data_IF_637216278789
#
_entry.id   IF_637216278789
#
_cell.length_a   1.000
_cell.length_b   1.000
_cell.length_c   1.000
_cell.angle_alpha   90.00
_cell.angle_beta   90.00
_cell.angle_gamma   90.00
#
_symmetry.space_group_name_H-M   'P 1'
#
loop_
_entity.id
_entity.type
_entity.pdbx_description
1 polymer ?
#
# COMPACT_ATOMS: atom_id res chain seq x y z
N UNK A 1 -20.36 -10.29 -9.60
CA UNK A 1 -19.26 -10.85 -8.73
C UNK A 1 -19.83 -11.40 -7.22
N UNK A 2 -20.57 -10.29 -6.79
CA UNK A 2 -21.54 -10.11 -4.79
C UNK A 2 -22.18 -11.53 -4.65
N UNK A 3 -23.24 -11.42 -6.27
CA UNK A 3 -24.17 -12.91 -6.46
C UNK A 3 -23.49 -14.35 -6.84
N UNK A 4 -22.42 -14.14 -7.21
CA UNK A 4 -21.36 -15.62 -7.21
C UNK A 4 -20.82 -15.93 -6.05
N UNK A 5 -20.19 -15.01 -5.63
CA UNK A 5 -19.76 -15.45 -4.14
C UNK A 5 -20.23 -16.17 -3.14
N UNK A 6 -19.84 -17.42 -2.35
CA UNK A 6 -20.46 -18.15 -1.07
C UNK A 6 -20.04 -17.82 0.12
N UNK A 7 -18.75 -16.75 -0.17
CA UNK A 7 -18.43 -16.11 1.40
C UNK A 7 -19.42 -15.37 2.19
N UNK A 8 -19.85 -15.51 3.27
CA UNK A 8 -20.36 -13.94 4.03
C UNK A 8 -19.33 -12.74 4.11
N UNK A 9 -18.10 -13.01 4.18
CA UNK A 9 -17.27 -11.69 3.75
C UNK A 9 -16.65 -11.19 2.57
N UNK A 10 -16.87 -10.22 2.12
CA UNK A 10 -16.78 -9.80 0.66
C UNK A 10 -15.27 -8.51 1.08
N UNK A 11 -14.38 -8.54 0.66
CA UNK A 11 -13.49 -7.56 0.73
C UNK A 11 -13.41 -6.55 -0.85
N UNK A 12 -13.56 -5.30 -1.01
CA UNK A 12 -12.94 -4.60 -1.97
C UNK A 12 -12.04 -3.77 -1.98
N UNK A 13 -11.26 -3.98 -2.47
CA UNK A 13 -9.73 -3.17 -2.48
C UNK A 13 -9.53 -2.61 -3.82
N UNK A 14 -9.60 -1.39 -3.39
CA UNK A 14 -9.81 0.16 -4.97
C UNK A 14 -8.09 0.42 -4.73
N UNK A 15 -7.56 -0.01 -5.93
CA UNK A 15 -5.98 0.52 -5.59
C UNK A 15 -5.77 0.39 -7.54
N UNK A 16 -4.67 0.86 -7.47
CA UNK A 16 -4.38 1.07 -9.04
C UNK A 16 -4.54 2.49 -9.55
N UNK A 17 -2.91 3.02 -10.13
CA UNK A 17 -3.39 4.47 -10.74
C UNK A 17 -3.60 4.96 -9.32
N UNK A 18 -4.50 6.18 -9.33
CA UNK A 18 -5.05 7.22 -8.51
C UNK A 18 -6.58 6.74 -8.55
N UNK A 19 -6.92 5.62 -7.54
CA UNK A 19 -8.54 5.61 -8.26
C UNK A 19 -9.67 6.41 -7.42
N UNK A 20 -8.93 7.40 -6.93
CA UNK A 20 -9.88 8.96 -6.64
C UNK A 20 -10.06 9.95 -7.89
N UNK A 21 -9.88 9.86 -8.73
CA UNK A 21 -9.72 10.08 -9.99
C UNK A 21 -11.01 9.80 -10.76
N UNK A 22 -11.74 8.47 -10.53
CA UNK A 22 -13.13 8.05 -10.87
C UNK A 22 -14.26 9.15 -9.90
N UNK A 23 -14.12 10.19 -9.50
CA UNK A 23 -14.57 10.65 -8.63
C UNK A 23 -15.69 10.49 -7.58
N UNK A 24 -16.01 10.83 -6.58
CA UNK A 24 -16.88 10.66 -5.42
C UNK A 24 -18.32 10.04 -5.93
N UNK A 25 -18.59 10.33 -7.09
CA UNK A 25 -19.92 9.91 -7.51
C UNK A 25 -19.78 8.45 -7.71
N UNK A 26 -18.62 8.17 -8.55
CA UNK A 26 -18.70 6.51 -8.83
C UNK A 26 -18.52 5.78 -7.83
N UNK A 27 -17.75 6.37 -6.37
CA UNK A 27 -17.81 5.38 -5.40
C UNK A 27 -19.40 5.15 -4.47
N UNK A 28 -20.10 6.15 -5.04
CA UNK A 28 -21.94 6.23 -4.34
C UNK A 28 -22.39 5.38 -4.96
N UNK A 29 -22.11 5.42 -6.55
CA UNK A 29 -23.01 4.09 -7.52
C UNK A 29 -22.37 3.07 -6.32
N UNK A 30 -21.04 2.68 -6.52
CA UNK A 30 -20.48 1.34 -6.27
C UNK A 30 -21.17 0.84 -5.15
N UNK A 31 -21.24 1.75 -3.59
CA UNK A 31 -21.38 1.60 -2.71
C UNK A 31 -23.43 1.00 -2.64
N UNK A 32 -23.74 1.79 -3.74
CA UNK A 32 -25.54 1.68 -3.62
C UNK A 32 -25.73 0.03 -4.84
N UNK A 33 -24.95 -0.17 -5.12
CA UNK A 33 -25.02 -1.15 -5.89
C UNK A 33 -24.39 -2.66 -5.33
N UNK A 34 -23.35 -2.13 -4.08
CA UNK A 34 -23.01 -3.89 -3.45
C UNK A 34 -24.16 -3.64 -2.07
N UNK A 35 -24.62 -2.73 -1.83
CA UNK A 35 -26.05 -2.91 -0.76
C UNK A 35 -27.16 -3.53 -1.58
N UNK A 36 -27.04 -2.99 -2.69
CA UNK A 36 -28.34 -4.34 -3.64
C UNK A 36 -28.54 -5.66 -3.77
N UNK A 37 -26.76 -6.29 -3.88
CA UNK A 37 -26.02 -7.45 -4.55
C UNK A 37 -26.03 -7.97 -3.27
N UNK A 38 -26.13 -7.45 -2.20
CA UNK A 38 -25.43 -8.20 -0.72
C UNK A 38 -26.53 -9.14 -0.52
N UNK A 39 -26.41 -10.40 -0.08
CA UNK A 39 -27.00 -10.73 0.59
C UNK A 39 -27.09 -10.84 2.19
N UNK A 40 -28.73 -11.51 2.85
CA UNK A 40 -28.48 -10.85 4.28
C UNK A 40 -27.99 -11.60 5.20
N UNK A 41 -26.97 -11.08 5.76
CA UNK A 41 -26.02 -11.52 6.92
C UNK A 41 -24.57 -11.14 6.19
N UNK A 42 -24.66 -10.81 4.52
CA UNK A 42 -23.27 -10.73 4.11
C UNK A 42 -22.47 -9.50 4.30
N UNK A 43 -21.22 -9.18 4.77
CA UNK A 43 -20.45 -8.44 5.18
C UNK A 43 -19.29 -7.66 3.96
N UNK A 44 -19.76 -6.60 3.49
CA UNK A 44 -18.62 -6.18 2.67
C UNK A 44 -17.98 -4.97 2.98
N UNK A 45 -16.89 -4.93 3.11
CA UNK A 45 -15.57 -3.94 3.15
C UNK A 45 -14.93 -3.83 2.11
N UNK A 46 -14.79 -2.06 1.92
CA UNK A 46 -13.67 -1.64 1.26
C UNK A 46 -12.83 -1.29 1.65
N UNK A 47 -12.07 -0.98 1.02
CA UNK A 47 -10.33 -0.56 1.57
C UNK A 47 -10.41 0.39 0.25
N UNK A 48 -9.66 1.56 0.59
CA UNK A 48 -9.46 2.51 -0.88
C UNK A 48 -7.61 3.13 -0.78
N UNK A 49 -6.71 2.76 -1.63
CA UNK A 49 -5.31 2.83 -1.65
C UNK A 49 -5.38 4.12 -2.46
N UNK A 50 -4.93 5.70 -1.95
CA UNK A 50 -5.09 6.84 -2.57
C UNK A 50 -3.54 7.49 -1.89
N UNK A 51 -2.78 8.39 -3.53
CA UNK A 51 -1.94 9.73 -2.70
C UNK A 51 -2.04 10.78 -1.67
N UNK A 52 -3.74 10.78 -1.70
CA UNK A 52 -4.95 11.94 -0.67
C UNK A 52 -4.82 13.16 -1.46
N UNK A 53 -3.67 13.96 -2.63
CA UNK A 53 -3.87 15.16 -3.11
C UNK A 53 -5.45 15.04 -3.65
N UNK A 54 -6.42 14.58 -4.10
CA UNK A 54 -7.92 14.72 -4.23
C UNK A 54 -8.74 14.76 -3.31
N UNK A 55 -8.49 14.49 -1.97
CA UNK A 55 -9.11 14.04 -0.83
C UNK A 55 -9.54 15.41 0.12
N UNK A 56 -10.94 15.68 -0.24
CA UNK A 56 -11.54 16.75 0.41
C UNK A 56 -12.90 16.62 1.75
N UNK A 57 -13.25 17.37 2.03
CA UNK A 57 -14.67 17.27 3.51
C UNK A 57 -15.51 15.87 3.02
N UNK A 58 -15.72 16.25 1.78
CA UNK A 58 -16.61 15.34 1.42
C UNK A 58 -16.14 13.81 0.87
N UNK A 59 -14.86 13.57 0.41
CA UNK A 59 -14.88 12.51 0.67
C UNK A 59 -14.39 11.96 1.86
N UNK A 60 -13.98 12.84 2.71
CA UNK A 60 -13.79 12.26 4.03
C UNK A 60 -15.05 11.60 4.84
N UNK A 61 -16.08 12.69 4.85
CA UNK A 61 -17.55 12.37 4.90
C UNK A 61 -17.83 11.22 4.59
N UNK A 62 -17.76 10.72 3.53
CA UNK A 62 -17.97 9.60 2.45
C UNK A 62 -17.50 8.22 3.19
N UNK A 63 -16.04 8.41 3.11
CA UNK A 63 -15.17 7.42 3.52
C UNK A 63 -15.69 6.97 5.07
N UNK A 64 -15.93 8.26 5.85
CA UNK A 64 -16.30 7.86 7.19
C UNK A 64 -17.78 7.36 7.15
N UNK A 65 -18.81 7.55 6.40
CA UNK A 65 -20.04 6.79 6.86
C UNK A 65 -20.09 5.57 5.67
N UNK A 66 -19.38 5.11 5.00
CA UNK A 66 -19.10 3.96 4.42
C UNK A 66 -18.18 3.03 5.07
N UNK A 67 -17.76 3.52 6.00
CA UNK A 67 -16.43 2.86 6.97
C UNK A 67 -15.19 2.29 5.86
N UNK A 68 -15.29 2.98 5.09
CA UNK A 68 -14.18 2.66 4.15
C UNK A 68 -12.69 2.30 5.07
N UNK A 69 -11.62 1.77 4.88
CA UNK A 69 -10.14 1.80 5.14
C UNK A 69 -9.76 2.59 4.37
N UNK A 70 -8.82 3.48 4.59
CA UNK A 70 -7.99 4.31 3.64
C UNK A 70 -6.42 4.16 4.03
N UNK A 71 -6.12 3.54 2.69
CA UNK A 71 -4.46 3.47 2.58
C UNK A 71 -3.59 4.51 2.20
N UNK A 72 -3.39 5.54 2.60
CA UNK A 72 -2.95 6.71 2.55
C UNK A 72 -1.33 6.38 2.17
N UNK A 73 -0.97 7.17 1.02
CA UNK A 73 0.55 6.53 0.42
C UNK A 73 1.06 8.34 1.42
N UNK A 74 2.32 7.87 1.91
CA UNK A 74 3.09 8.68 2.59
C UNK A 74 4.36 8.21 2.53
N UNK A 75 5.31 8.70 2.18
CA UNK A 75 6.86 8.16 2.74
C UNK A 75 7.67 8.79 3.26
N UNK A 76 7.12 9.65 4.53
CA UNK A 76 8.39 9.87 5.58
C UNK A 76 8.20 11.65 5.69
N UNK A 77 9.04 12.28 6.20
CA UNK A 77 9.18 13.73 6.54
C UNK A 77 9.02 14.69 4.78
N UNK A 78 9.02 15.68 5.23
CA UNK A 78 8.69 16.47 3.62
C UNK A 78 9.80 15.91 2.42
N UNK A 79 11.34 16.30 2.72
CA UNK A 79 12.32 16.13 1.93
C UNK A 79 12.24 14.39 1.38
N UNK A 80 11.80 13.78 2.69
CA UNK A 80 11.91 11.98 1.62
C UNK A 80 10.60 11.98 0.91
N UNK A 81 9.23 12.66 1.64
CA UNK A 81 8.31 12.31 0.61
C UNK A 81 8.39 12.80 -0.74
N UNK A 82 8.67 14.52 -0.93
CA UNK A 82 8.85 15.17 -2.48
C UNK A 82 9.97 14.67 -2.86
N UNK A 83 10.70 13.88 -2.52
CA UNK A 83 11.77 13.52 -3.33
C UNK A 83 10.97 12.54 -4.40
N UNK A 84 9.93 11.39 -4.13
CA UNK A 84 9.54 10.39 -5.39
C UNK A 84 8.14 10.99 -5.78
N UNK A 85 7.69 11.32 -4.67
CA UNK A 85 6.24 11.48 -4.81
C UNK A 85 6.32 13.42 -4.80
N UNK A 86 5.98 13.73 -6.53
CA UNK A 86 5.81 14.66 -7.46
C UNK A 86 4.28 15.10 -8.37
N UNK A 87 4.04 15.38 -8.37
CA UNK A 87 2.69 15.95 -9.39
C UNK A 87 3.79 15.20 -10.89
N UNK A 88 2.69 15.45 -11.77
CA UNK A 88 3.61 15.18 -13.29
C UNK A 88 4.30 16.70 -14.29
N UNK A 89 4.31 17.53 -13.23
CA UNK A 89 4.76 18.89 -13.70
C UNK A 89 5.77 19.48 -12.36
N UNK A 90 5.92 18.52 -11.91
CA UNK A 90 7.14 18.11 -10.62
C UNK A 90 6.95 18.97 -9.38
N UNK A 91 6.05 19.54 -9.02
CA UNK A 91 5.22 19.43 -7.92
C UNK A 91 5.41 19.48 -6.76
N UNK A 92 5.95 19.34 -5.61
CA UNK A 92 6.11 18.71 -4.43
C UNK A 92 4.60 18.52 -4.32
N UNK A 93 4.03 17.40 -3.48
CA UNK A 93 2.80 17.28 -2.59
C UNK A 93 2.62 16.53 -0.99
N UNK A 94 3.63 16.98 -0.54
CA UNK A 94 3.73 16.54 0.70
C UNK A 94 3.01 17.48 1.89
N UNK A 95 2.36 18.67 1.47
CA UNK A 95 1.48 19.78 1.75
C UNK A 95 0.25 18.69 1.45
N UNK A 96 -0.53 18.60 0.50
CA UNK A 96 -1.26 18.02 0.39
C UNK A 96 -1.52 16.62 0.75
N UNK A 97 -1.31 16.16 1.26
CA UNK A 97 -1.11 14.60 1.66
C UNK A 97 -1.00 14.44 3.34
N UNK A 98 -0.25 15.63 3.71
CA UNK A 98 -0.52 15.96 5.22
C UNK A 98 -2.00 16.17 5.51
N UNK A 99 -1.89 17.36 4.75
CA UNK A 99 -3.33 18.03 4.95
C UNK A 99 -4.49 16.91 4.84
N UNK A 100 -4.35 16.14 3.80
CA UNK A 100 -5.14 15.00 3.80
C UNK A 100 -5.66 13.97 5.48
N UNK A 101 -4.19 13.75 5.32
CA UNK A 101 -4.05 13.03 6.73
C UNK A 101 -4.50 13.27 7.84
N UNK A 102 -4.42 14.76 7.95
CA UNK A 102 -5.21 15.75 9.60
C UNK A 102 -6.72 15.64 9.22
N UNK A 103 -7.18 16.16 7.89
CA UNK A 103 -8.83 15.86 7.51
C UNK A 103 -8.97 14.38 7.68
N UNK A 104 -8.52 13.25 7.55
CA UNK A 104 -9.01 11.83 7.79
C UNK A 104 -9.49 11.94 9.18
N UNK A 105 -8.19 12.50 9.83
CA UNK A 105 -8.18 12.26 11.63
C UNK A 105 -9.14 13.17 11.81
N UNK A 106 -9.35 14.29 11.51
CA UNK A 106 -10.97 14.99 12.33
C UNK A 106 -12.09 14.35 11.86
N UNK A 107 -12.19 13.78 11.07
CA UNK A 107 -13.62 13.30 10.47
C UNK A 107 -13.77 11.52 11.00
N UNK A 108 -12.46 11.54 11.75
CA UNK A 108 -12.54 10.20 12.17
C UNK A 108 -12.31 8.74 11.00
N UNK A 109 -12.03 9.07 10.32
CA UNK A 109 -11.67 7.77 9.13
C UNK A 109 -10.85 7.09 9.82
N UNK A 110 -10.69 5.75 9.24
CA UNK A 110 -10.16 4.72 9.24
C UNK A 110 -9.03 4.56 8.15
N UNK A 111 -7.76 4.99 8.30
CA UNK A 111 -6.92 4.98 7.72
C UNK A 111 -5.27 4.36 8.26
N UNK A 112 -4.68 3.35 7.25
CA UNK A 112 -3.11 3.17 7.33
C UNK A 112 -2.46 4.24 6.23
N UNK A 113 -0.93 3.91 6.63
CA UNK A 113 -0.09 4.76 6.25
C UNK A 113 0.65 3.68 5.40
N UNK A 114 0.88 3.76 4.00
CA UNK A 114 1.48 2.87 2.90
C UNK A 114 2.47 3.45 2.32
N UNK A 115 4.09 3.27 3.05
CA UNK A 115 5.16 3.89 2.35
C UNK A 115 5.98 3.38 1.70
N UNK A 116 6.21 3.54 0.15
CA UNK A 116 7.22 2.73 -0.22
C UNK A 116 9.06 3.31 0.48
N UNK A 117 9.52 2.13 0.66
CA UNK A 117 10.94 2.07 0.77
C UNK A 117 11.80 1.85 -0.43
N UNK A 118 12.53 3.13 -0.86
CA UNK A 118 13.48 2.91 -1.82
C UNK A 118 14.49 3.31 -1.41
N UNK A 119 15.70 3.65 -2.43
CA UNK A 119 16.81 3.67 -1.76
C UNK A 119 17.42 5.14 -1.68
N UNK A 120 16.59 5.96 -1.99
CA UNK A 120 16.56 7.05 -0.96
C UNK A 120 16.22 7.19 0.48
N UNK A 121 15.77 6.84 1.00
CA UNK A 121 14.46 6.81 2.27
C UNK A 121 15.36 5.35 3.44
N UNK A 122 15.71 4.95 2.34
CA UNK A 122 16.13 2.91 2.90
C UNK A 122 17.40 3.17 4.02
N UNK A 123 18.44 4.28 4.55
CA UNK A 123 19.26 4.84 5.25
C UNK A 123 18.74 5.68 6.31
N UNK A 124 17.27 5.79 6.63
CA UNK A 124 16.59 7.17 7.70
C UNK A 124 15.00 6.03 7.89
N UNK A 125 15.54 4.72 8.83
CA UNK A 125 14.15 4.07 8.81
C UNK A 125 13.51 4.79 10.17
N UNK A 126 14.52 5.32 11.43
CA UNK A 126 13.72 6.03 12.63
C UNK A 126 13.24 7.64 12.11
N UNK A 127 13.60 8.17 11.38
CA UNK A 127 13.16 9.50 10.85
C UNK A 127 11.50 9.39 9.79
N UNK A 128 11.70 8.31 9.27
CA UNK A 128 10.27 7.64 8.69
C UNK A 128 9.16 7.71 9.36
N UNK A 129 9.90 6.04 10.48
CA UNK A 129 8.82 5.64 11.45
C UNK A 129 8.27 6.57 12.58
N UNK A 130 9.25 7.66 13.11
CA UNK A 130 8.94 8.39 13.84
C UNK A 130 8.22 9.86 13.47
N UNK A 131 8.46 9.84 11.96
CA UNK A 131 7.35 10.75 11.17
C UNK A 131 5.98 10.61 11.45
N UNK A 132 5.58 9.37 10.97
CA UNK A 132 4.67 8.83 10.74
C UNK A 132 3.78 8.27 12.04
N UNK A 133 4.51 7.86 12.70
CA UNK A 133 3.76 8.03 14.35
C UNK A 133 3.42 8.81 15.21
N UNK A 134 4.41 9.83 14.71
CA UNK A 134 4.09 10.87 16.04
C UNK A 134 3.47 12.43 14.96
N UNK A 135 3.89 12.65 13.84
CA UNK A 135 3.24 13.76 13.08
C UNK A 135 1.94 13.76 12.56
N UNK A 136 2.06 12.14 11.56
CA UNK A 136 0.81 11.80 10.87
C UNK A 136 -0.13 11.21 12.10
N UNK A 137 0.58 10.84 13.20
CA UNK A 137 -0.51 9.91 14.20
C UNK A 137 -0.65 8.63 13.68
N UNK A 138 -0.32 7.82 12.89
CA UNK A 138 -0.40 6.24 11.91
C UNK A 138 -0.65 5.26 13.36
N UNK A 139 -1.42 4.87 13.19
CA UNK A 139 -1.86 3.48 14.33
C UNK A 139 -1.41 2.12 13.64
N UNK A 140 -1.25 2.22 12.09
CA UNK A 140 -1.41 1.04 11.35
C UNK A 140 -0.29 1.48 9.81
N UNK A 141 0.75 0.94 9.95
CA UNK A 141 2.11 1.11 9.07
C UNK A 141 2.54 -0.10 8.26
N UNK A 142 2.46 0.24 7.10
CA UNK A 142 2.82 -0.48 5.84
C UNK A 142 4.25 0.05 5.21
N UNK A 143 5.13 -0.92 5.26
CA UNK A 143 6.47 -0.45 4.68
C UNK A 143 6.63 -1.44 3.68
N UNK A 144 6.65 -0.80 1.94
CA UNK A 144 6.31 -1.77 0.94
C UNK A 144 7.85 -0.82 0.30
N UNK A 145 8.46 -2.43 0.14
CA UNK A 145 9.91 -2.17 -0.87
C UNK A 145 9.60 -2.04 -2.42
N UNK A 146 10.30 -0.84 -3.00
CA UNK A 146 10.19 -0.52 -4.25
C UNK A 146 11.42 -1.27 -4.68
N UNK A 147 11.19 -2.64 -5.63
CA UNK A 147 11.88 -2.92 -6.52
C UNK A 147 11.37 -2.68 -8.30
N UNK A 148 12.31 -2.14 -8.42
CA UNK A 148 11.62 -1.90 -9.98
C UNK A 148 12.26 -2.30 -11.33
N UNK A 149 11.70 -3.28 -12.32
CA UNK A 149 12.75 -3.97 -13.40
C UNK A 149 12.44 -2.91 -14.36
N UNK A 150 14.15 -2.66 -14.88
CA UNK A 150 14.21 -1.91 -15.91
C UNK A 150 12.96 -2.12 -17.04
N UNK A 151 12.43 -1.13 -17.52
CA UNK A 151 11.59 -1.45 -18.82
C UNK A 151 10.05 -1.88 -18.76
N UNK A 152 9.87 -1.84 -17.41
CA UNK A 152 8.61 -2.56 -17.33
C UNK A 152 7.96 -2.21 -17.65
N UNK A 153 7.58 -0.38 -18.18
CA UNK A 153 6.25 0.17 -18.47
C UNK A 153 6.14 -0.45 -20.27
N UNK A 154 7.25 -1.03 -20.73
CA UNK A 154 7.56 -1.95 -22.18
C UNK A 154 7.22 -3.01 -21.69
N UNK A 155 7.10 -3.72 -20.54
CA UNK A 155 6.78 -5.50 -20.47
C UNK A 155 5.63 -5.59 -20.15
N UNK A 156 4.39 -4.66 -19.29
CA UNK A 156 3.63 -4.72 -18.87
C UNK A 156 2.30 -4.50 -19.91
N UNK A 157 1.23 -5.51 -19.87
CA UNK A 157 0.90 -6.48 -19.49
C UNK A 157 1.07 -8.12 -20.11
N UNK A 158 1.73 -7.81 -20.91
CA UNK A 158 2.03 -9.15 -21.99
C UNK A 158 2.97 -9.71 -22.11
N UNK A 159 3.96 -9.28 -22.01
CA UNK A 159 5.38 -9.86 -22.76
C UNK A 159 6.44 -9.82 -21.83
N UNK A 160 6.35 -10.37 -20.65
CA UNK A 160 6.55 -10.77 -19.81
C UNK A 160 7.34 -12.30 -19.85
N UNK A 161 9.14 -12.06 -20.20
CA UNK A 161 9.54 -13.32 -20.57
C UNK A 161 10.57 -13.75 -19.04
N UNK A 162 9.93 -14.53 -18.40
CA UNK A 162 10.55 -14.95 -17.30
C UNK A 162 11.91 -15.19 -17.37
N UNK A 163 12.65 -16.26 -18.83
CA UNK A 163 13.71 -16.86 -19.24
C UNK A 163 14.74 -15.84 -18.95
N UNK A 164 14.19 -14.28 -18.75
CA UNK A 164 15.26 -13.00 -18.85
C UNK A 164 15.34 -12.69 -17.55
N UNK A 165 14.91 -12.77 -16.79
CA UNK A 165 14.97 -12.50 -15.47
C UNK A 165 15.99 -13.02 -14.79
N UNK A 166 17.45 -12.55 -13.91
CA UNK A 166 18.07 -13.42 -13.25
C UNK A 166 17.43 -14.08 -12.08
N UNK A 167 18.23 -15.66 -11.68
CA UNK A 167 17.85 -15.85 -10.68
C UNK A 167 17.89 -14.92 -9.48
N UNK A 168 16.95 -15.38 -8.44
CA UNK A 168 17.63 -14.23 -6.90
C UNK A 168 18.71 -14.93 -6.12
N UNK A 169 19.35 -13.86 -5.85
CA UNK A 169 21.07 -13.60 -5.57
C UNK A 169 22.14 -13.02 -6.78
N UNK A 170 22.00 -13.47 -8.16
CA UNK A 170 22.54 -13.04 -9.01
C UNK A 170 22.90 -11.25 -8.72
N UNK A 171 23.80 -11.10 -9.00
CA UNK A 171 24.54 -9.50 -8.85
C UNK A 171 24.38 -8.35 -9.48
N UNK A 172 23.51 -9.10 -11.16
CA UNK A 172 22.59 -8.38 -10.92
C UNK A 172 20.91 -7.60 -10.57
N UNK A 173 20.56 -8.77 -10.13
CA UNK A 173 19.45 -8.08 -8.91
C UNK A 173 19.60 -6.90 -8.19
N UNK A 174 21.01 -6.23 -7.70
CA UNK A 174 21.41 -5.63 -7.10
C UNK A 174 21.47 -4.04 -7.88
N UNK A 175 21.07 -2.99 -7.21
CA UNK A 175 21.05 -1.57 -8.15
C UNK A 175 22.22 -1.29 -8.70
N UNK A 176 23.02 -1.15 -7.82
CA UNK A 176 24.44 -0.20 -7.98
C UNK A 176 25.15 -1.26 -9.23
N UNK A 177 24.48 -2.90 -9.95
CA UNK A 177 25.43 -3.40 -10.79
C UNK A 177 25.41 -2.79 -12.14
N UNK A 178 26.54 -2.73 -12.57
CA UNK A 178 26.48 -2.04 -13.88
C UNK A 178 25.40 -2.58 -14.99
N UNK A 179 25.56 -4.09 -15.14
CA UNK A 179 24.05 -4.65 -16.25
C UNK A 179 22.71 -4.48 -15.09
N UNK A 180 22.44 -4.03 -14.21
CA UNK A 180 21.34 -4.28 -13.16
C UNK A 180 20.08 -4.23 -13.86
N UNK A 181 19.51 -5.12 -13.61
CA UNK A 181 17.70 -5.86 -14.10
C UNK A 181 17.10 -4.60 -13.53
N UNK A 182 17.13 -4.24 -12.59
CA UNK A 182 16.51 -3.22 -11.71
C UNK A 182 16.93 -1.47 -11.58
N UNK A 183 15.83 -0.39 -11.43
CA UNK A 183 16.04 0.36 -11.67
C UNK A 183 17.01 1.05 -10.36
N UNK A 184 17.61 2.15 -10.45
CA UNK A 184 18.47 2.89 -9.49
C UNK A 184 18.04 3.47 -8.48
N UNK A 185 16.43 3.24 -8.36
CA UNK A 185 16.20 3.97 -7.18
C UNK A 185 15.14 2.32 -6.26
N UNK A 186 15.23 1.36 -7.20
CA UNK A 186 15.32 0.37 -6.20
C UNK A 186 15.88 0.07 -5.22
N UNK A 187 15.35 -0.50 -4.04
CA UNK A 187 16.24 -0.70 -2.63
C UNK A 187 16.59 -1.80 -2.91
N UNK A 188 18.00 -1.95 -2.33
CA UNK A 188 18.58 -3.37 -1.99
C UNK A 188 18.16 -4.38 -0.75
N UNK A 189 18.32 -5.22 -1.15
CA UNK A 189 17.57 -6.64 0.04
C UNK A 189 18.54 -6.11 0.91
N UNK A 190 19.49 -5.86 1.48
CA UNK A 190 20.53 -5.12 2.79
C UNK A 190 20.12 -3.72 3.03
N UNK A 191 19.70 -2.94 2.69
CA UNK A 191 19.31 -1.81 2.94
C UNK A 191 17.81 -2.22 3.20
N UNK A 192 17.36 -2.93 2.44
CA UNK A 192 15.69 -2.84 3.39
C UNK A 192 15.53 -3.75 4.65
N UNK A 193 16.41 -4.94 4.59
CA UNK A 193 16.74 -5.46 5.73
C UNK A 193 17.36 -4.68 7.07
N UNK A 194 18.16 -3.85 6.59
CA UNK A 194 18.50 -2.33 7.92
C UNK A 194 17.38 -2.10 8.13
N UNK A 195 16.48 -1.29 7.28
CA UNK A 195 15.48 -0.38 7.69
C UNK A 195 14.40 -1.35 8.65
N UNK A 196 13.87 -2.42 8.17
CA UNK A 196 12.71 -3.38 9.11
C UNK A 196 13.17 -3.53 10.38
N UNK A 197 14.96 -3.92 10.76
CA UNK A 197 15.60 -4.35 11.64
C UNK A 197 15.79 -2.75 12.46
N UNK A 198 15.79 -1.86 12.23
CA UNK A 198 15.80 -0.75 12.53
C UNK A 198 14.19 0.06 13.38
N UNK A 199 13.27 -0.42 12.43
CA UNK A 199 11.57 -0.10 12.95
C UNK A 199 11.45 -1.16 13.95
N UNK A 200 11.64 -2.56 13.36
CA UNK A 200 11.91 -3.52 14.79
C UNK A 200 12.30 -3.00 16.04
N UNK A 201 13.54 -2.70 16.45
CA UNK A 201 14.03 -2.16 17.32
C UNK A 201 13.32 -1.01 18.00
N UNK A 202 12.85 0.20 17.64
CA UNK A 202 12.14 0.81 17.95
C UNK A 202 10.72 0.87 18.45
N UNK A 203 10.11 -0.39 17.12
CA UNK A 203 8.72 -0.96 17.74
C UNK A 203 8.30 -1.87 18.79
N UNK A 204 9.61 -2.50 18.96
CA UNK A 204 8.88 -3.61 20.00
C UNK A 204 9.24 -2.75 21.40
N UNK A 205 10.25 -2.40 21.39
CA UNK A 205 10.70 -1.48 22.91
C UNK A 205 9.33 -0.35 23.30
N UNK A 206 8.80 0.30 22.26
CA UNK A 206 7.77 1.15 22.80
C UNK A 206 6.38 1.26 22.50
N UNK A 207 6.46 0.35 21.52
CA UNK A 207 5.37 0.42 20.40
C UNK A 207 4.09 -0.87 20.47
N UNK A 208 4.46 -1.49 20.37
CA UNK A 208 4.28 -3.05 20.68
C UNK A 208 2.60 -2.79 21.41
N UNK A 209 1.22 -3.47 20.70
CA UNK A 209 -0.46 -3.13 21.08
C UNK A 209 -0.64 -1.56 20.68
N UNK A 210 -0.08 -0.45 20.60
CA UNK A 210 -0.31 0.78 20.27
C UNK A 210 -0.18 1.04 18.54
N UNK A 211 1.06 0.35 18.10
CA UNK A 211 1.00 0.58 16.54
C UNK A 211 1.38 -0.36 15.63
N UNK A 212 0.47 -0.44 14.74
CA UNK A 212 0.62 -1.81 14.05
C UNK A 212 1.49 -1.51 12.41
N UNK A 213 2.47 -2.40 12.94
CA UNK A 213 3.40 -2.24 11.54
C UNK A 213 3.31 -3.65 10.96
N UNK A 214 2.95 -3.88 9.80
CA UNK A 214 2.25 -4.84 8.77
C UNK A 214 3.24 -5.91 8.88
N UNK A 215 4.28 -6.12 8.74
CA UNK A 215 5.30 -7.09 8.75
C UNK A 215 6.05 -7.23 9.87
N UNK A 216 5.94 -6.61 11.02
CA UNK A 216 6.47 -6.77 12.18
C UNK A 216 5.26 -7.78 12.97
N UNK A 217 4.39 -7.54 12.64
CA UNK A 217 2.95 -8.54 13.71
C UNK A 217 2.59 -9.30 12.50
N UNK A 218 3.13 -9.48 11.32
CA UNK A 218 3.12 -10.78 10.35
C UNK A 218 3.58 -11.67 10.87
N UNK A 219 5.34 -11.07 11.08
CA UNK A 219 6.36 -11.79 11.91
C UNK A 219 5.96 -13.09 12.94
N UNK A 220 5.67 -11.81 14.05
CA UNK A 220 5.20 -12.66 14.80
C UNK A 220 3.79 -13.26 15.21
N UNK A 221 3.08 -13.59 14.34
CA UNK A 221 2.29 -14.41 14.74
C UNK A 221 2.81 -15.80 13.86
N UNK A 222 3.23 -15.39 12.74
CA UNK A 222 3.57 -16.92 12.00
C UNK A 222 5.04 -16.92 12.77
N UNK A 223 5.67 -16.85 13.57
CA UNK A 223 6.10 -17.27 14.93
C UNK A 223 5.64 -17.87 16.05
N UNK A 224 4.40 -17.83 15.90
CA UNK A 224 3.46 -18.34 17.05
C UNK A 224 2.52 -19.39 16.23
N UNK A 225 2.58 -19.60 15.10
CA UNK A 225 2.09 -20.91 14.41
C UNK A 225 0.69 -19.87 13.40
N UNK A 226 0.27 -18.96 13.36
CA UNK A 226 -0.41 -18.30 12.88
C UNK A 226 -0.42 -18.12 11.47
N UNK A 227 -1.48 -17.87 10.66
CA UNK A 227 -1.00 -17.78 8.83
C UNK A 227 -1.08 -16.32 8.83
N UNK A 228 0.28 -16.50 7.82
CA UNK A 228 0.03 -14.96 7.11
C UNK A 228 -1.06 -14.26 6.93
N UNK A 229 -1.16 -12.52 7.43
CA UNK A 229 -2.27 -12.23 6.82
C UNK A 229 -1.64 -11.33 5.43
N UNK A 230 -0.21 -11.36 5.37
CA UNK A 230 0.63 -10.73 4.10
C UNK A 230 -0.11 -11.68 2.81
N UNK A 231 -0.27 -11.72 1.88
CA UNK A 231 -0.63 -12.50 0.72
C UNK A 231 0.83 -12.76 0.30
N UNK A 232 1.69 -12.71 0.15
CA UNK A 232 2.89 -12.81 -0.28
C UNK A 232 3.89 -13.74 0.47
N UNK A 233 3.40 -13.52 1.93
CA UNK A 233 3.96 -14.40 3.47
C UNK A 233 2.96 -15.95 2.96
N UNK A 234 2.13 -16.14 2.57
CA UNK A 234 1.52 -17.09 2.88
C UNK A 234 1.76 -18.14 2.38
N UNK A 235 1.29 -19.49 2.16
CA UNK A 235 1.41 -20.45 1.91
C UNK A 235 0.61 -20.88 0.62
N UNK A 236 -0.46 -20.37 0.44
CA UNK A 236 -1.61 -20.68 -0.43
C UNK A 236 -2.18 -19.32 -1.31
N UNK A 237 -1.34 -19.18 -2.11
CA UNK A 237 -2.17 -17.82 -3.50
C UNK A 237 -3.66 -18.20 -3.94
N UNK A 238 -4.47 -17.26 -4.19
CA UNK A 238 -5.30 -17.34 -5.44
C UNK A 238 -6.66 -17.05 -4.72
N UNK A 239 -6.62 -16.09 -3.40
CA UNK A 239 -7.72 -15.58 -2.11
C UNK A 239 -8.53 -14.65 -2.75
N UNK A 240 -8.01 -13.83 -4.37
CA UNK A 240 -8.20 -12.84 -4.50
C UNK A 240 -8.44 -12.82 -6.44
N UNK A 241 -9.21 -12.01 -6.49
CA UNK A 241 -9.29 -11.96 -8.04
C UNK A 241 -8.82 -10.13 -8.46
N UNK A 242 -8.17 -9.90 -9.25
CA UNK A 242 -7.83 -7.93 -10.05
C UNK A 242 -9.23 -8.65 -10.98
N UNK A 243 -9.25 -6.93 -11.23
CA UNK A 243 -9.92 -6.56 -11.99
C UNK A 243 -10.05 -5.35 -12.69
N UNK A 244 -9.49 -5.32 -13.43
CA UNK A 244 -8.74 -4.46 -14.67
C UNK A 244 -9.90 -2.98 -14.56
N UNK A 245 -9.98 -1.51 -15.35
CA UNK A 245 -10.76 -0.72 -15.83
C UNK A 245 -11.67 -0.93 -17.23
N UNK A 246 -10.81 -1.95 -18.01
CA UNK A 246 -11.69 -2.44 -19.25
C UNK A 246 -12.44 -3.56 -18.79
N UNK A 247 -12.62 -4.50 -17.81
CA UNK A 247 -13.24 -5.31 -17.03
C UNK A 247 -12.00 -7.06 -17.30
N UNK A 248 -11.14 -6.62 -17.76
CA UNK A 248 -10.30 -7.86 -17.27
C UNK A 248 -10.25 -8.60 -16.06
N UNK A 249 -10.29 -9.70 -15.84
CA UNK A 249 -9.80 -10.56 -15.00
C UNK A 249 -8.51 -11.15 -14.72
N UNK A 250 -8.28 -11.09 -13.83
CA UNK A 250 -6.78 -11.42 -13.76
C UNK A 250 -6.51 -12.11 -11.65
N UNK A 251 -6.01 -13.69 -11.56
CA UNK A 251 -5.97 -14.43 -10.62
C UNK A 251 -4.96 -13.44 -9.09
N UNK A 252 -4.53 -12.51 -9.48
CA UNK A 252 -3.73 -11.91 -8.95
C UNK A 252 -3.24 -10.27 -10.02
N UNK A 253 -2.58 -9.40 -8.74
CA UNK A 253 -2.40 -8.01 -8.90
C UNK A 253 -0.82 -7.94 -9.24
#
# INVERSE_FOLDING_TARGET
YIDSVTSDEVVFSWQGGESTLLGLGFFEKVVALQKKHARAGQRIENDLQTNGTLLDDDWARFLKQQRFLVGLSIDGPREIHDHCRITKHAEPTFDQVFAAAKMLQKHGVRFNTLTCVHRYNASRPLDVYRFLRREIGSTYIQFIPIVEIRGFEKMAPGTWDEARLPMPGDPRCHPDHPDSVVTPWSVAAEEYGYFLSKIWDEWQARDVGKVLVNLCETLVAQHMGLPSQVCVHSEICGKGVALEHDGDVYSCD
#
